data_IF_107822544858
#
_entry.id   IF_107822544858
#
_cell.length_a   1.000
_cell.length_b   1.000
_cell.length_c   1.000
_cell.angle_alpha   90.00
_cell.angle_beta   90.00
_cell.angle_gamma   90.00
#
_symmetry.space_group_name_H-M   'P 1'
#
loop_
_entity.id
_entity.type
_entity.pdbx_description
1 polymer ?
#
# COMPACT_ATOMS: atom_id res chain seq x y z
N UNK A 1 4.21 24.70 5.21
CA UNK A 1 4.16 23.68 4.22
C UNK A 1 3.87 22.17 4.72
N UNK A 2 3.06 21.09 4.42
CA UNK A 2 2.58 19.74 4.93
C UNK A 2 4.00 19.27 5.30
N UNK A 3 4.15 19.56 6.70
CA UNK A 3 5.05 18.14 6.74
C UNK A 3 5.00 16.58 6.23
N UNK A 4 6.36 16.40 5.67
CA UNK A 4 6.30 15.14 5.27
C UNK A 4 6.01 14.12 6.46
N UNK A 5 5.98 13.08 6.83
CA UNK A 5 6.20 12.15 7.85
C UNK A 5 7.49 11.41 7.29
N UNK A 6 8.52 11.20 8.51
CA UNK A 6 9.90 10.86 8.32
C UNK A 6 9.97 9.81 8.12
N UNK A 7 8.53 8.78 7.73
CA UNK A 7 8.42 7.46 7.52
C UNK A 7 7.32 7.49 6.58
N UNK A 8 8.01 6.71 5.27
CA UNK A 8 6.89 6.12 4.07
C UNK A 8 5.84 5.74 4.89
N UNK A 9 4.55 5.92 4.17
CA UNK A 9 3.81 5.28 4.51
C UNK A 9 2.45 4.86 3.31
N UNK A 10 2.00 3.50 3.42
CA UNK A 10 1.04 3.06 2.78
C UNK A 10 -0.65 3.29 3.63
N UNK A 11 -1.20 4.03 2.74
CA UNK A 11 -2.38 4.08 2.66
C UNK A 11 -3.21 2.93 1.86
N UNK A 12 -3.94 2.15 2.16
CA UNK A 12 -4.93 1.16 2.19
C UNK A 12 -6.57 1.06 2.38
N UNK A 13 -7.47 0.25 1.66
CA UNK A 13 -8.45 0.52 2.09
C UNK A 13 -8.74 -0.53 3.49
N UNK A 14 -9.02 -0.06 4.55
CA UNK A 14 -9.17 -0.72 5.88
C UNK A 14 -10.59 -1.20 5.38
N UNK A 15 -11.12 -1.26 5.07
CA UNK A 15 -12.56 -2.44 5.08
C UNK A 15 -12.32 -3.12 3.76
N UNK A 16 -11.60 -3.36 3.07
CA UNK A 16 -11.26 -4.37 2.30
C UNK A 16 -10.36 -5.48 2.80
N UNK A 17 -11.21 -6.93 2.82
CA UNK A 17 -10.59 -7.76 3.70
C UNK A 17 -9.29 -8.34 2.66
N UNK A 18 -9.12 -8.57 1.46
CA UNK A 18 -7.94 -8.27 0.93
C UNK A 18 -7.09 -7.66 0.61
N UNK A 19 -7.23 -6.29 0.77
CA UNK A 19 -6.28 -5.16 0.80
C UNK A 19 -5.71 -5.94 2.11
N UNK A 20 -6.51 -5.99 3.67
CA UNK A 20 -5.80 -5.92 5.03
C UNK A 20 -5.12 -7.32 4.45
N UNK A 21 -5.42 -8.47 4.06
CA UNK A 21 -4.82 -9.34 3.77
C UNK A 21 -3.08 -9.19 3.54
N UNK A 22 -3.20 -8.48 2.17
CA UNK A 22 -1.54 -8.04 1.68
C UNK A 22 -1.00 -7.37 3.12
N UNK A 23 -1.74 -5.86 3.54
CA UNK A 23 -1.11 -5.75 4.35
C UNK A 23 -0.44 -5.80 5.64
N UNK A 24 -1.09 -7.16 5.84
CA UNK A 24 -0.20 -7.75 6.86
C UNK A 24 0.53 -8.85 6.82
N UNK A 25 0.58 -9.14 5.45
CA UNK A 25 1.73 -10.07 4.49
C UNK A 25 2.96 -8.76 4.39
N UNK A 26 2.64 -8.04 4.06
CA UNK A 26 3.61 -6.91 3.91
C UNK A 26 4.26 -6.49 5.04
N UNK A 27 4.06 -5.85 5.71
CA UNK A 27 3.64 -5.79 7.50
C UNK A 27 5.32 -6.25 7.73
N UNK A 28 4.99 -7.17 7.90
CA UNK A 28 5.88 -8.58 8.78
C UNK A 28 7.59 -8.80 7.73
N UNK A 29 7.25 -7.96 6.30
CA UNK A 29 8.69 -7.87 5.89
C UNK A 29 9.61 -6.75 5.18
N UNK A 30 8.55 -5.68 5.95
CA UNK A 30 8.71 -4.48 5.42
C UNK A 30 9.42 -3.86 7.10
N UNK A 31 9.07 -4.30 7.81
CA UNK A 31 9.33 -4.07 9.02
C UNK A 31 8.93 -2.65 9.71
N UNK A 32 9.61 -2.35 10.94
CA UNK A 32 9.02 -1.08 10.96
C UNK A 32 9.81 0.06 10.00
N UNK A 33 10.21 0.30 8.96
CA UNK A 33 11.00 1.40 7.98
C UNK A 33 9.48 1.83 7.37
N UNK A 34 8.21 1.28 7.38
CA UNK A 34 7.13 1.49 6.48
C UNK A 34 5.70 1.68 7.50
N UNK A 35 5.50 2.96 7.60
CA UNK A 35 3.66 3.09 8.25
C UNK A 35 2.63 2.38 7.68
N UNK A 36 1.78 1.63 7.86
CA UNK A 36 0.80 1.27 7.10
C UNK A 36 -0.73 1.51 8.24
N UNK A 37 -1.19 2.74 7.40
CA UNK A 37 -2.73 3.11 7.76
C UNK A 37 -3.81 3.13 7.00
N UNK A 38 -4.97 2.59 7.61
CA UNK A 38 -6.01 2.78 6.64
C UNK A 38 -6.46 4.01 6.53
N UNK A 39 -6.85 3.95 5.15
CA UNK A 39 -7.39 5.92 4.26
C UNK A 39 -8.77 6.39 4.94
N UNK A 40 -9.59 5.43 5.59
CA UNK A 40 -10.87 5.63 5.99
C UNK A 40 -10.10 6.64 7.33
N UNK A 41 -8.88 6.25 8.34
CA UNK A 41 -8.99 7.14 8.89
C UNK A 41 -7.36 8.42 9.49
N UNK A 42 -6.94 8.56 8.00
CA UNK A 42 -5.72 8.60 7.32
C UNK A 42 -5.49 9.26 6.72
N UNK A 43 -6.17 9.76 5.52
CA UNK A 43 -6.40 10.38 4.24
C UNK A 43 -6.59 11.93 4.78
N UNK A 44 -7.08 11.93 5.43
CA UNK A 44 -7.18 13.69 5.96
C UNK A 44 -6.00 14.72 6.55
N UNK A 45 -5.04 13.11 6.90
CA UNK A 45 -3.66 14.04 7.21
C UNK A 45 -2.56 13.84 5.52
N UNK A 46 -3.02 13.05 4.39
CA UNK A 46 -2.25 13.54 3.17
C UNK A 46 -3.12 14.27 2.31
N UNK A 47 -2.86 15.37 2.27
CA UNK A 47 -3.75 16.15 1.22
C UNK A 47 -3.27 15.80 -0.41
N UNK A 48 -1.96 14.87 -0.69
CA UNK A 48 -1.65 14.38 -1.77
C UNK A 48 -2.37 13.23 -2.33
N UNK A 49 -3.37 13.14 -1.65
CA UNK A 49 -3.84 11.25 -1.85
C UNK A 49 -5.63 11.76 -1.58
N UNK A 50 -6.48 11.40 -2.72
CA UNK A 50 -7.55 11.76 -2.66
C UNK A 50 -8.75 10.18 -1.87
N UNK A 51 -9.86 10.60 -1.20
CA UNK A 51 -10.42 9.36 -0.71
C UNK A 51 -10.92 8.29 -1.79
N UNK A 52 -10.86 9.21 -3.13
CA UNK A 52 -11.61 8.22 -4.20
C UNK A 52 -9.93 7.29 -4.56
N UNK A 53 -8.97 7.98 -4.80
CA UNK A 53 -7.75 7.28 -5.15
C UNK A 53 -7.27 5.67 -4.31
N UNK A 54 -7.65 6.41 -2.67
CA UNK A 54 -7.27 5.45 -1.67
C UNK A 54 -8.16 4.33 -1.71
N UNK A 55 -9.41 4.29 -2.32
CA UNK A 55 -10.38 3.35 -2.75
C UNK A 55 -10.23 2.42 -3.74
N UNK A 56 -9.75 3.07 -4.83
CA UNK A 56 -9.40 2.90 -6.18
C UNK A 56 -8.17 1.38 -6.26
N UNK A 57 -7.66 2.28 -5.20
CA UNK A 57 -5.91 1.38 -5.19
C UNK A 57 -4.98 1.66 -3.73
N UNK A 58 -4.32 1.00 -3.28
CA UNK A 58 -3.32 1.25 -2.39
C UNK A 58 -2.16 2.50 -2.51
N UNK A 59 -1.99 3.42 -2.00
CA UNK A 59 -1.25 4.34 -2.14
C UNK A 59 -0.36 4.49 -1.15
N UNK A 60 1.02 4.54 -1.76
CA UNK A 60 2.38 4.81 -1.24
C UNK A 60 2.93 6.29 -1.11
N UNK A 61 3.25 6.77 -0.08
CA UNK A 61 3.29 8.19 0.15
C UNK A 61 5.17 7.83 0.98
N UNK A 62 5.70 8.34 -0.02
CA UNK A 62 7.09 8.80 0.27
C UNK A 62 7.50 10.10 1.45
N UNK A 63 8.53 9.74 2.22
CA UNK A 63 9.33 11.30 2.69
C UNK A 63 9.66 12.64 2.13
N UNK A 64 9.48 12.39 0.86
CA UNK A 64 9.42 13.55 0.03
C UNK A 64 8.49 14.35 -0.84
N UNK A 65 7.49 13.27 -0.15
CA UNK A 65 5.88 13.56 -0.91
C UNK A 65 5.14 13.03 -2.03
N UNK A 66 6.31 12.20 -2.77
CA UNK A 66 6.06 11.24 -3.94
C UNK A 66 4.80 10.34 -3.61
N UNK A 67 3.82 10.45 -4.18
CA UNK A 67 2.61 9.10 -4.52
C UNK A 67 2.68 8.72 -5.82
N UNK A 68 3.02 7.35 -5.11
CA UNK A 68 2.72 6.20 -5.94
C UNK A 68 1.33 5.42 -5.90
N UNK A 69 0.69 4.75 -6.91
CA UNK A 69 -0.41 3.61 -6.42
C UNK A 69 -0.13 2.39 -7.08
N UNK A 70 -1.21 1.66 -6.46
CA UNK A 70 -1.44 0.19 -6.99
C UNK A 70 -0.53 -0.69 -6.85
N UNK A 71 -0.03 -1.13 -8.32
CA UNK A 71 0.87 -2.18 -7.94
C UNK A 71 2.53 -1.48 -7.58
N UNK A 72 2.13 -0.13 -8.56
CA UNK A 72 3.69 0.67 -8.42
C UNK A 72 3.96 0.59 -7.11
N UNK A 73 2.97 1.53 -6.15
CA UNK A 73 2.92 1.40 -4.14
C UNK A 73 3.35 0.05 -3.79
N UNK A 74 3.21 -0.93 -4.56
CA UNK A 74 3.33 -1.84 -3.99
C UNK A 74 4.63 -2.40 -4.27
N UNK A 75 5.60 -2.05 -5.37
CA UNK A 75 7.12 -2.30 -6.41
C UNK A 75 7.62 -1.73 -5.10
N UNK A 76 7.53 0.00 -4.62
CA UNK A 76 8.15 0.57 -4.10
C UNK A 76 7.74 0.31 -2.59
N UNK A 77 6.80 -0.02 -2.04
CA UNK A 77 6.63 -0.88 -0.61
C UNK A 77 7.58 -1.76 -0.63
N UNK A 78 8.14 -2.51 -1.68
CA UNK A 78 8.70 -3.88 -1.45
C UNK A 78 9.84 -3.25 -1.68
N UNK A 79 10.33 -2.48 -2.16
CA UNK A 79 11.54 -2.07 -1.92
C UNK A 79 12.38 -1.59 -0.82
N UNK A 80 11.92 -1.24 0.29
CA UNK A 80 12.33 -1.15 1.57
C UNK A 80 12.37 -2.53 2.12
N UNK A 81 11.92 -3.93 2.07
CA UNK A 81 12.04 -4.98 2.46
C UNK A 81 13.65 -5.42 1.86
N UNK A 82 13.92 -6.78 2.65
CA UNK A 82 14.97 -7.84 2.53
C UNK A 82 14.52 -8.73 1.08
N UNK A 83 15.84 -7.94 0.57
CA UNK A 83 16.01 -8.58 -1.25
C UNK A 83 15.43 -10.06 -1.55
N UNK A 84 14.95 -10.93 -0.81
CA UNK A 84 15.08 -11.93 -1.10
C UNK A 84 13.60 -13.09 -1.11
N UNK A 85 12.94 -12.66 -1.27
CA UNK A 85 11.33 -13.13 -0.96
C UNK A 85 10.62 -12.47 -2.20
N UNK A 86 10.38 -11.78 -3.58
CA UNK A 86 9.87 -11.29 -3.86
C UNK A 86 9.90 -12.82 -5.30
N UNK A 87 11.03 -13.65 -5.53
CA UNK A 87 10.82 -14.69 -6.01
C UNK A 87 10.01 -15.83 -5.65
N UNK A 88 9.62 -16.11 -4.04
CA UNK A 88 9.11 -16.76 -3.35
C UNK A 88 7.59 -17.02 -3.62
N UNK A 89 7.61 -15.02 -3.78
CA UNK A 89 5.89 -14.44 -3.31
C UNK A 89 5.36 -14.44 -5.33
N UNK A 90 6.50 -14.26 -6.70
CA UNK A 90 5.76 -14.80 -7.73
C UNK A 90 5.51 -15.97 -8.35
N UNK A 91 6.34 -17.17 -7.36
CA UNK A 91 6.13 -18.31 -7.50
C UNK A 91 4.87 -19.26 -6.88
N UNK A 92 4.31 -17.86 -5.54
CA UNK A 92 3.39 -18.53 -4.89
C UNK A 92 2.11 -17.49 -4.93
N UNK A 93 1.76 -16.50 -5.64
CA UNK A 93 1.06 -15.90 -5.77
C UNK A 93 -0.16 -16.53 -6.96
N UNK A 94 -0.70 -17.47 -7.09
CA UNK A 94 -1.82 -17.15 -8.12
C UNK A 94 -3.01 -15.99 -7.91
N UNK A 95 -3.58 -15.50 -9.25
CA UNK A 95 -4.25 -14.32 -9.52
C UNK A 95 -3.67 -13.36 -9.76
N UNK A 96 -2.81 -12.86 -10.15
CA UNK A 96 -2.69 -11.45 -10.59
C UNK A 96 -3.48 -10.80 -12.19
N UNK A 97 -4.45 -11.54 -12.44
CA UNK A 97 -5.61 -10.67 -12.92
C UNK A 97 -7.03 -10.88 -12.87
N UNK A 98 -7.10 -11.74 -11.76
CA UNK A 98 -8.63 -12.58 -11.63
C UNK A 98 -9.52 -11.61 -10.64
N UNK A 99 -9.05 -10.55 -10.05
CA UNK A 99 -10.05 -9.71 -9.12
C UNK A 99 -10.30 -8.18 -9.17
N UNK A 100 -10.72 -7.87 -10.29
CA UNK A 100 -10.87 -6.44 -10.32
C UNK A 100 -11.99 -6.62 -10.96
N UNK A 101 -13.58 -7.24 -10.49
CA UNK A 101 -14.39 -7.14 -11.01
C UNK A 101 -15.47 -7.66 -10.22
N UNK A 102 -14.97 -8.01 -8.75
CA UNK A 102 -16.15 -8.59 -8.22
C UNK A 102 -16.09 -7.67 -6.64
N UNK A 103 -15.21 -6.51 -6.38
CA UNK A 103 -15.76 -5.78 -5.48
C UNK A 103 -15.93 -3.95 -5.70
N UNK A 104 -16.44 -4.03 -6.90
CA UNK A 104 -17.59 -2.76 -7.40
C UNK A 104 -19.17 -3.24 -6.82
N UNK A 105 -19.48 -3.65 -5.71
CA UNK A 105 -20.84 -3.17 -5.28
C UNK A 105 -21.15 -2.49 -4.69
#
# INVERSE_FOLDING_TARGET
MPKPSDVPTLLFDGDCGFCRTWVRRWKKNVDDQVSFRPYQKAVDDFPEVTKTQARQAVQFIEPDGEVTSGAEAVFVLLSYGESGWWRWMYEHVPGFPAFSESVYR
#
